data_IF_805861010221
#
_entry.id   IF_805861010221
#
_cell.length_a   1.000
_cell.length_b   1.000
_cell.length_c   1.000
_cell.angle_alpha   90.00
_cell.angle_beta   90.00
_cell.angle_gamma   90.00
#
_symmetry.space_group_name_H-M   'P 1'
#
loop_
_entity.id
_entity.type
_entity.pdbx_description
1 polymer ?
#
# COMPACT_ATOMS: atom_id res chain seq x y z
N UNK A 1 -6.47 -16.06 40.94
CA UNK A 1 -6.67 -14.35 40.74
C UNK A 1 -6.46 -13.28 40.58
N UNK A 2 -5.53 -12.79 39.94
CA UNK A 2 -4.60 -11.57 40.36
C UNK A 2 -5.66 -10.80 38.91
N UNK A 3 -6.49 -9.94 38.97
CA UNK A 3 -7.65 -9.03 38.42
C UNK A 3 -5.93 -8.23 37.72
N UNK A 4 -6.40 -8.32 36.56
CA UNK A 4 -6.21 -7.32 35.00
C UNK A 4 -5.85 -6.05 35.31
N UNK A 5 -4.15 -5.39 35.89
CA UNK A 5 -4.21 -4.39 35.98
C UNK A 5 -3.00 -4.05 34.80
N UNK A 6 -3.94 -4.27 33.27
CA UNK A 6 -3.25 -3.62 31.95
C UNK A 6 -4.26 -2.17 32.74
N UNK A 7 -3.16 -1.12 33.00
CA UNK A 7 -3.75 0.23 32.51
C UNK A 7 -4.69 0.16 31.44
N UNK A 8 -5.88 0.52 31.34
CA UNK A 8 -6.62 1.39 30.66
C UNK A 8 -6.50 2.39 30.25
N UNK A 9 -5.01 2.79 29.55
CA UNK A 9 -4.35 3.57 28.96
C UNK A 9 -5.43 4.04 27.90
N UNK A 10 -6.44 5.31 28.43
CA UNK A 10 -6.94 5.68 27.97
C UNK A 10 -6.69 6.82 26.76
N UNK A 11 -6.50 6.39 25.93
CA UNK A 11 -6.31 7.18 24.38
C UNK A 11 -6.75 8.59 24.53
N UNK A 12 -5.64 9.93 24.56
CA UNK A 12 -5.61 10.87 24.35
C UNK A 12 -6.25 11.60 23.15
N UNK A 13 -6.53 12.93 23.18
CA UNK A 13 -7.23 12.94 22.07
C UNK A 13 -6.80 13.44 21.07
N UNK A 14 -5.38 13.34 21.01
CA UNK A 14 -4.50 13.35 19.65
C UNK A 14 -4.87 11.37 19.02
N UNK A 15 -4.65 10.84 19.85
CA UNK A 15 -4.55 9.17 19.17
C UNK A 15 -5.97 9.11 19.29
N UNK A 16 -7.00 9.34 19.87
CA UNK A 16 -8.92 9.32 19.75
C UNK A 16 -8.68 9.89 17.58
N UNK A 17 -8.14 10.76 17.91
CA UNK A 17 -8.46 11.61 16.32
C UNK A 17 -7.84 10.85 14.96
N UNK A 18 -6.45 10.02 15.73
CA UNK A 18 -5.64 9.34 14.61
C UNK A 18 -6.35 8.22 14.12
N UNK A 19 -6.87 7.65 15.33
CA UNK A 19 -7.73 6.05 15.13
C UNK A 19 -9.16 6.58 15.09
N UNK A 20 -10.05 7.28 14.97
CA UNK A 20 -11.21 7.98 14.03
C UNK A 20 -10.81 7.92 13.09
N UNK A 21 -9.70 9.07 12.41
CA UNK A 21 -9.21 9.03 10.91
C UNK A 21 -9.35 7.59 10.42
N UNK A 22 -8.31 7.22 10.78
CA UNK A 22 -7.92 5.59 10.12
C UNK A 22 -8.73 4.96 10.34
N UNK A 23 -10.43 4.47 11.35
CA UNK A 23 -11.08 3.95 10.72
C UNK A 23 -11.72 4.49 10.07
N UNK A 24 -11.92 5.66 9.48
CA UNK A 24 -12.93 6.41 8.87
C UNK A 24 -12.28 6.15 7.15
N UNK A 25 -11.16 6.16 7.22
CA UNK A 25 -11.08 5.71 5.90
C UNK A 25 -10.48 4.14 5.18
N UNK A 26 -11.01 3.69 6.72
CA UNK A 26 -11.59 1.86 6.47
C UNK A 26 -12.54 1.80 6.29
N UNK A 27 -13.50 2.25 5.79
CA UNK A 27 -14.98 2.40 5.70
C UNK A 27 -14.81 3.13 3.95
N UNK A 28 -13.67 3.10 3.80
CA UNK A 28 -13.68 3.40 2.21
C UNK A 28 -13.78 5.01 1.45
N UNK A 29 -14.57 4.91 0.49
CA UNK A 29 -14.44 6.35 -0.58
C UNK A 29 -15.62 7.23 0.16
N UNK A 30 -16.35 6.89 1.19
CA UNK A 30 -17.19 7.61 1.73
C UNK A 30 -16.83 8.50 3.26
N UNK A 31 -15.70 7.94 3.90
CA UNK A 31 -15.15 7.78 5.03
C UNK A 31 -13.63 8.73 4.37
N UNK A 32 -13.34 8.40 3.60
CA UNK A 32 -12.02 8.90 2.66
C UNK A 32 -11.53 10.30 3.50
N UNK A 33 -11.95 11.44 3.00
CA UNK A 33 -11.29 12.68 3.12
C UNK A 33 -11.72 13.49 4.14
N UNK A 34 -12.79 12.81 4.79
CA UNK A 34 -12.76 13.49 6.68
C UNK A 34 -12.11 12.47 7.24
N UNK A 35 -11.58 11.10 7.08
CA UNK A 35 -11.16 10.17 7.67
C UNK A 35 -9.13 10.78 7.68
N UNK A 36 -8.86 11.30 6.15
CA UNK A 36 -7.56 11.96 6.31
C UNK A 36 -7.45 13.37 6.50
N UNK A 37 -8.42 14.06 6.84
CA UNK A 37 -8.62 15.65 7.55
C UNK A 37 -7.90 15.18 8.94
N UNK A 38 -8.96 13.79 9.28
CA UNK A 38 -8.83 13.58 10.99
C UNK A 38 -7.15 13.23 11.33
N UNK A 39 -6.90 12.79 10.12
CA UNK A 39 -5.47 11.81 10.36
C UNK A 39 -4.65 13.19 10.42
N UNK A 40 -4.72 14.03 9.43
CA UNK A 40 -3.96 14.82 9.40
C UNK A 40 -3.83 16.14 10.58
N UNK A 41 -4.88 16.32 10.91
CA UNK A 41 -5.00 17.32 12.28
C UNK A 41 -4.59 16.55 13.45
N UNK A 42 -4.50 15.23 13.41
CA UNK A 42 -4.04 14.48 14.98
C UNK A 42 -2.52 14.48 14.43
N UNK A 43 -1.80 13.97 13.31
CA UNK A 43 -0.37 14.27 13.08
C UNK A 43 0.18 15.41 13.70
N UNK A 44 -0.90 16.60 13.22
CA UNK A 44 -0.19 18.16 13.51
C UNK A 44 -0.59 18.25 14.97
N UNK A 45 -1.71 17.92 16.22
CA UNK A 45 -1.60 17.70 16.79
C UNK A 45 -0.57 17.04 18.26
N UNK A 46 0.03 16.56 17.50
CA UNK A 46 1.05 15.64 18.67
C UNK A 46 2.69 16.81 18.90
N UNK A 47 2.68 16.60 19.81
CA UNK A 47 4.01 16.80 20.25
C UNK A 47 4.99 16.10 20.07
N UNK A 48 5.88 16.77 18.84
CA UNK A 48 7.12 16.14 18.41
C UNK A 48 7.83 16.90 18.62
N UNK A 49 9.44 16.27 18.64
CA UNK A 49 10.54 16.58 18.44
C UNK A 49 10.59 17.88 17.33
N UNK A 50 11.34 18.93 17.56
CA UNK A 50 11.77 20.55 16.46
C UNK A 50 12.22 19.43 15.24
N UNK A 51 12.87 18.58 15.17
CA UNK A 51 13.83 17.96 14.35
C UNK A 51 12.59 17.52 13.40
N UNK A 52 11.30 16.90 13.62
CA UNK A 52 10.27 16.72 12.49
C UNK A 52 9.91 17.51 12.14
N UNK A 53 9.25 18.68 12.65
CA UNK A 53 8.74 19.60 12.29
C UNK A 53 9.61 20.51 10.93
N UNK A 54 10.93 20.72 11.45
CA UNK A 54 12.21 21.09 10.45
C UNK A 54 12.24 19.90 9.31
N UNK A 55 12.42 18.76 9.22
CA UNK A 55 11.98 17.81 8.20
C UNK A 55 11.01 18.00 7.22
N UNK A 56 9.71 18.36 8.07
CA UNK A 56 8.58 18.31 7.51
C UNK A 56 8.11 19.31 6.89
N UNK A 57 8.83 20.78 6.98
CA UNK A 57 9.04 22.08 6.26
C UNK A 57 10.14 21.96 5.37
N UNK A 58 10.84 21.52 5.47
CA UNK A 58 12.21 21.07 4.47
C UNK A 58 11.49 20.24 2.65
N UNK A 59 10.43 19.29 3.47
CA UNK A 59 9.90 18.39 2.53
C UNK A 59 9.12 19.03 2.08
N UNK A 60 8.28 20.19 2.77
CA UNK A 60 7.39 20.95 1.86
C UNK A 60 7.42 21.63 1.02
N UNK A 61 8.90 22.14 1.24
CA UNK A 61 9.32 23.06 0.49
C UNK A 61 9.78 23.14 -0.69
N UNK A 62 10.82 21.30 -0.57
CA UNK A 62 10.68 20.89 -1.99
C UNK A 62 9.81 20.29 -2.44
N UNK A 63 8.96 19.28 -1.95
CA UNK A 63 7.47 19.17 -3.16
C UNK A 63 6.93 20.37 -3.72
N UNK A 64 6.50 21.90 -2.93
CA UNK A 64 6.01 22.77 -3.21
C UNK A 64 6.88 22.96 -4.84
N UNK A 65 8.52 23.03 -4.80
CA UNK A 65 9.40 23.39 -5.85
C UNK A 65 9.14 22.66 -6.59
N UNK A 66 9.21 21.03 -6.72
CA UNK A 66 9.02 20.33 -7.42
C UNK A 66 7.76 20.31 -8.59
N UNK A 67 6.38 20.93 -7.65
CA UNK A 67 5.21 21.32 -8.07
C UNK A 67 5.33 22.64 -9.00
N UNK A 68 5.58 23.13 -8.72
CA UNK A 68 6.21 24.69 -9.33
C UNK A 68 7.07 24.57 -10.79
N UNK A 69 8.15 24.09 -11.03
CA UNK A 69 8.71 23.37 -11.51
C UNK A 69 7.81 22.32 -12.84
N UNK A 70 6.66 21.42 -12.15
CA UNK A 70 6.05 20.65 -13.10
C UNK A 70 4.95 22.23 -14.01
N UNK A 71 4.74 23.06 -13.36
CA UNK A 71 3.62 23.84 -14.13
C UNK A 71 3.99 24.67 -15.01
N UNK A 72 5.69 25.37 -14.64
CA UNK A 72 6.51 26.00 -15.75
C UNK A 72 6.39 25.18 -17.31
N UNK A 73 6.73 23.84 -17.22
CA UNK A 73 5.91 22.74 -18.50
C UNK A 73 4.78 22.49 -18.87
N UNK A 74 4.20 22.22 -18.36
CA UNK A 74 2.49 21.69 -18.05
C UNK A 74 1.36 22.80 -18.47
N UNK A 75 1.52 24.24 -17.50
CA UNK A 75 0.68 25.26 -17.52
C UNK A 75 -0.28 24.77 -16.65
N UNK A 76 -0.53 23.89 -16.08
CA UNK A 76 -1.67 22.84 -15.07
C UNK A 76 -0.90 22.88 -13.57
N UNK A 77 -1.81 23.76 -12.54
CA UNK A 77 -1.33 23.34 -11.45
C UNK A 77 -2.49 23.06 -10.37
N UNK A 78 -2.17 21.74 -10.48
CA UNK A 78 -3.42 20.96 -9.12
C UNK A 78 -2.88 21.03 -8.14
N UNK A 79 -3.76 22.02 -7.59
CA UNK A 79 -3.33 22.49 -5.62
C UNK A 79 -3.91 21.59 -5.07
N UNK A 80 -5.22 20.23 -5.01
CA UNK A 80 -5.95 19.51 -4.26
C UNK A 80 -4.22 18.87 -4.58
N UNK A 81 -4.11 17.84 -6.04
CA UNK A 81 -2.80 16.67 -5.38
C UNK A 81 -1.73 17.32 -4.77
N UNK A 82 -1.60 18.52 -4.88
CA UNK A 82 0.17 19.02 -4.25
C UNK A 82 -0.68 18.90 -2.52
N UNK A 83 -1.41 19.40 -2.14
CA UNK A 83 -2.02 19.44 -0.81
C UNK A 83 -2.17 17.92 -0.17
N UNK A 84 -2.49 17.09 -1.14
CA UNK A 84 -2.61 16.00 -0.37
C UNK A 84 -1.06 15.15 -0.48
N UNK A 85 -0.11 15.76 -1.16
CA UNK A 85 1.01 14.84 -1.24
C UNK A 85 1.25 15.35 0.17
N UNK A 86 1.72 16.83 0.23
CA UNK A 86 2.13 17.56 1.28
C UNK A 86 1.85 16.69 2.71
N UNK A 87 0.12 16.91 2.95
CA UNK A 87 -0.40 16.30 4.01
C UNK A 87 -0.12 14.70 4.31
N UNK A 88 0.22 13.93 3.19
CA UNK A 88 0.79 12.63 3.09
C UNK A 88 2.00 12.52 3.74
N UNK A 89 3.27 13.77 3.41
CA UNK A 89 4.30 13.52 3.79
C UNK A 89 4.61 13.96 5.25
N UNK A 90 4.09 15.01 5.47
CA UNK A 90 3.49 15.57 7.05
C UNK A 90 3.06 13.98 8.08
N UNK A 91 2.45 13.51 7.57
CA UNK A 91 1.74 12.39 8.75
C UNK A 91 2.89 11.37 8.80
N UNK A 92 3.64 11.01 7.77
CA UNK A 92 4.75 10.32 7.94
C UNK A 92 5.49 10.49 9.06
N UNK A 93 6.11 11.98 9.48
CA UNK A 93 6.93 12.43 10.27
C UNK A 93 6.40 12.77 11.27
N UNK A 94 5.36 13.46 10.99
CA UNK A 94 4.59 13.62 12.44
C UNK A 94 4.04 12.41 13.78
N UNK A 95 3.67 11.71 12.96
CA UNK A 95 2.89 10.03 13.36
C UNK A 95 4.01 9.75 14.67
N UNK A 96 3.36 9.73 15.98
CA UNK A 96 4.48 8.98 16.73
C UNK A 96 4.46 7.96 16.78
N UNK A 97 5.58 7.37 17.24
CA UNK A 97 5.53 5.56 16.85
C UNK A 97 4.63 4.89 18.42
N UNK A 98 4.73 5.63 19.25
CA UNK A 98 4.26 4.86 20.27
C UNK A 98 2.44 5.32 20.18
N UNK A 99 2.11 5.89 20.03
CA UNK A 99 0.34 6.22 19.30
C UNK A 99 0.22 5.35 18.46
N UNK A 100 1.23 5.07 17.36
CA UNK A 100 1.05 4.36 16.68
C UNK A 100 0.45 3.01 17.26
N UNK A 101 1.81 2.80 17.33
CA UNK A 101 1.39 1.16 18.74
C UNK A 101 0.16 0.92 19.60
N UNK A 102 -0.24 1.99 20.04
CA UNK A 102 -0.87 2.25 21.09
C UNK A 102 -2.97 1.83 20.54
N UNK A 103 -2.61 2.57 19.34
CA UNK A 103 -3.72 2.31 18.75
C UNK A 103 -3.96 1.49 17.68
N UNK A 104 -3.15 0.05 17.63
CA UNK A 104 -2.93 -0.75 16.61
C UNK A 104 -4.11 -1.78 16.96
N UNK A 105 -4.03 -2.43 18.27
CA UNK A 105 -5.03 -3.02 18.65
C UNK A 105 -5.96 -3.46 18.28
N UNK A 106 -7.16 -2.12 18.00
CA UNK A 106 -8.55 -0.96 17.65
C UNK A 106 -8.09 -1.33 16.33
N UNK A 107 -7.31 -0.94 15.82
CA UNK A 107 -7.32 -0.99 13.81
C UNK A 107 -7.31 -2.82 13.58
N UNK A 108 -6.49 -3.66 14.46
CA UNK A 108 -7.00 -5.16 13.53
C UNK A 108 -8.09 -5.58 14.43
N UNK A 109 -8.55 -5.15 14.97
CA UNK A 109 -9.86 -5.38 15.62
C UNK A 109 -11.18 -4.65 14.76
N UNK A 110 -11.28 -3.74 14.26
CA UNK A 110 -11.80 -3.17 13.21
C UNK A 110 -11.84 -3.70 12.08
N UNK A 111 -10.36 -4.15 11.33
CA UNK A 111 -10.12 -5.17 10.18
C UNK A 111 -10.88 -6.41 10.22
N UNK A 112 -11.22 -6.82 11.48
CA UNK A 112 -11.31 -8.29 11.81
C UNK A 112 -12.74 -8.46 11.50
N UNK A 113 -13.53 -7.22 11.86
CA UNK A 113 -14.82 -7.07 12.08
C UNK A 113 -15.88 -6.79 10.64
N UNK A 114 -14.42 -6.26 9.93
CA UNK A 114 -15.13 -5.91 8.71
C UNK A 114 -15.23 -7.03 7.47
N UNK A 115 -14.19 -8.25 8.02
CA UNK A 115 -14.65 -9.27 6.99
C UNK A 115 -15.96 -10.09 7.56
N UNK A 116 -16.75 -9.92 8.40
CA UNK A 116 -17.93 -10.48 8.66
C UNK A 116 -19.44 -9.73 7.62
N UNK A 117 -18.72 -8.40 7.92
CA UNK A 117 -19.78 -7.29 7.37
C UNK A 117 -19.39 -7.88 5.82
N UNK A 118 -18.72 -7.95 5.38
CA UNK A 118 -17.38 -8.52 3.66
C UNK A 118 -18.25 -9.63 3.40
N UNK A 119 -18.44 -10.78 4.22
CA UNK A 119 -19.33 -11.50 4.32
C UNK A 119 -20.61 -11.82 4.11
N UNK A 120 -21.74 -10.85 4.95
CA UNK A 120 -22.96 -10.17 4.72
C UNK A 120 -23.15 -9.79 3.33
N UNK A 121 -22.33 -8.83 2.79
CA UNK A 121 -22.72 -7.77 1.70
C UNK A 121 -22.54 -8.91 0.61
N UNK A 122 -21.35 -9.69 0.09
CA UNK A 122 -21.19 -10.69 -0.32
C UNK A 122 -22.30 -11.68 -0.63
N UNK A 123 -22.67 -12.09 0.29
CA UNK A 123 -24.04 -13.26 -0.38
C UNK A 123 -25.17 -12.21 -0.78
N UNK A 124 -25.33 -10.60 -0.40
CA UNK A 124 -26.44 -10.01 -0.85
C UNK A 124 -26.28 -9.94 -2.20
N UNK A 125 -25.24 -9.45 -2.44
CA UNK A 125 -24.62 -9.18 -4.13
C UNK A 125 -25.07 -10.69 -4.43
N UNK A 126 -24.62 -11.37 -4.21
CA UNK A 126 -25.27 -13.02 -5.00
C UNK A 126 -26.12 -13.36 -5.33
N UNK A 127 -27.40 -12.52 -4.00
CA UNK A 127 -28.87 -12.61 -4.32
C UNK A 127 -29.26 -11.20 -5.17
N UNK A 128 -28.13 -10.89 -5.68
CA UNK A 128 -28.60 -9.46 -6.47
C UNK A 128 -29.21 -8.30 -5.71
N UNK A 129 -29.00 -8.23 -4.28
CA UNK A 129 -28.87 -7.16 -3.58
C UNK A 129 -27.91 -6.09 -3.51
N UNK A 130 -27.52 -4.96 -4.48
CA UNK A 130 -26.24 -4.23 -4.12
C UNK A 130 -26.35 -3.31 -3.71
N UNK A 131 -26.10 -3.30 -2.46
CA UNK A 131 -26.30 -2.00 -1.81
C UNK A 131 -25.61 -0.81 -1.74
N UNK A 132 -24.33 -0.96 -3.04
CA UNK A 132 -23.43 -0.22 -3.61
C UNK A 132 -22.91 -0.75 -5.10
N UNK A 133 -22.88 -0.02 -5.88
CA UNK A 133 -22.33 -0.21 -7.19
C UNK A 133 -20.57 -0.69 -6.94
N UNK A 134 -20.39 -1.65 -6.40
CA UNK A 134 -18.81 -2.25 -6.42
C UNK A 134 -18.57 -3.05 -7.60
N UNK A 135 -17.45 -3.32 -7.99
CA UNK A 135 -17.01 -3.68 -8.97
C UNK A 135 -16.72 -5.05 -8.46
N UNK A 136 -17.06 -6.00 -8.40
CA UNK A 136 -17.01 -7.38 -7.70
C UNK A 136 -17.11 -8.38 -9.05
N UNK A 137 -16.47 -9.82 -9.06
CA UNK A 137 -16.92 -10.74 -9.45
C UNK A 137 -17.12 -11.82 -9.02
N UNK A 138 -18.10 -12.62 -9.48
CA UNK A 138 -17.92 -14.13 -8.50
C UNK A 138 -17.20 -15.39 -8.66
N UNK A 139 -16.69 -15.93 -7.74
CA UNK A 139 -16.02 -17.28 -7.89
C UNK A 139 -16.87 -17.76 -6.83
N UNK A 140 -16.79 -19.37 -7.38
CA UNK A 140 -17.47 -20.58 -6.55
C UNK A 140 -19.00 -19.97 -6.10
N UNK A 141 -19.49 -19.19 -6.76
CA UNK A 141 -20.97 -19.04 -6.28
C UNK A 141 -21.32 -18.05 -5.38
N UNK A 142 -20.16 -17.36 -5.29
CA UNK A 142 -20.04 -16.12 -3.99
C UNK A 142 -19.00 -15.24 -5.10
N UNK A 143 -20.03 -13.66 -4.58
CA UNK A 143 -18.93 -12.75 -5.30
C UNK A 143 -18.17 -12.55 -4.27
N UNK A 144 -16.64 -12.07 -4.61
CA UNK A 144 -15.32 -11.88 -4.23
C UNK A 144 -15.62 -10.65 -2.67
N UNK A 145 -15.06 -10.90 -1.39
CA UNK A 145 -15.00 -9.50 -0.71
C UNK A 145 -14.68 -8.95 -0.76
N UNK A 146 -15.58 -7.36 -0.95
CA UNK A 146 -15.07 -6.15 -1.06
C UNK A 146 -15.87 -5.93 0.10
N UNK A 147 -14.91 -4.77 0.79
CA UNK A 147 -15.80 -4.18 2.08
C UNK A 147 -15.57 -2.56 1.24
N UNK A 148 -16.58 -1.84 1.11
CA UNK A 148 -16.89 -0.41 1.13
C UNK A 148 -16.00 0.22 -0.02
N UNK A 149 -14.78 -1.19 -0.41
CA UNK A 149 -13.40 -0.20 -1.42
C UNK A 149 -14.45 -0.95 -2.79
N UNK A 150 -14.25 -0.17 -3.66
CA UNK A 150 -14.48 -0.42 -5.23
C UNK A 150 -13.95 -1.41 -5.86
N UNK A 151 -12.68 -2.16 -5.28
CA UNK A 151 -11.81 -3.08 -5.93
C UNK A 151 -11.84 -4.16 -4.86
N UNK A 152 -11.27 -5.39 -4.79
CA UNK A 152 -11.31 -6.44 -4.03
C UNK A 152 -9.87 -6.38 -3.63
N UNK A 153 -8.92 -5.55 -4.66
CA UNK A 153 -7.45 -5.48 -4.83
C UNK A 153 -7.16 -4.58 -3.32
N UNK A 154 -8.14 -3.59 -3.00
CA UNK A 154 -7.48 -2.46 -1.89
C UNK A 154 -8.19 -3.31 -0.60
N UNK A 155 -8.80 -3.74 -0.44
CA UNK A 155 -9.32 -4.31 0.73
C UNK A 155 -8.81 -5.72 0.92
N UNK A 156 -7.75 -6.13 0.19
CA UNK A 156 -7.00 -7.53 0.61
C UNK A 156 -5.48 -6.66 0.92
N UNK A 157 -4.58 -5.53 0.52
CA UNK A 157 -3.73 -5.38 0.99
C UNK A 157 -4.01 -5.00 2.15
N UNK A 158 -4.89 -4.52 2.38
CA UNK A 158 -5.31 -3.78 4.07
C UNK A 158 -5.52 -5.29 4.68
N UNK A 159 -6.57 -6.13 4.48
CA UNK A 159 -6.29 -7.83 5.23
C UNK A 159 -5.02 -7.90 5.41
N UNK A 160 -4.42 -7.89 4.49
CA UNK A 160 -2.62 -8.84 4.11
C UNK A 160 -1.98 -8.24 5.70
N UNK A 161 -1.58 -6.65 5.64
CA UNK A 161 -0.93 -6.10 6.36
C UNK A 161 -1.04 -6.06 7.64
N UNK A 162 -2.89 -6.45 7.66
CA UNK A 162 -3.86 -6.85 9.19
C UNK A 162 -3.33 -7.93 10.05
N UNK A 163 -3.49 -8.85 8.40
CA UNK A 163 -3.44 -10.66 9.23
C UNK A 163 -1.57 -10.36 9.09
N UNK A 164 -0.42 -10.03 8.77
CA UNK A 164 0.92 -10.23 9.15
C UNK A 164 0.71 -9.47 10.36
N UNK A 165 0.37 -8.01 10.76
CA UNK A 165 1.01 -7.46 12.16
C UNK A 165 0.02 -8.40 12.98
N UNK A 166 -1.13 -9.24 12.86
CA UNK A 166 -1.82 -9.76 13.83
C UNK A 166 -0.99 -11.52 13.98
N UNK A 167 -0.30 -11.83 12.77
CA UNK A 167 0.01 -12.77 13.32
C UNK A 167 1.87 -12.44 14.07
N UNK A 168 2.31 -11.20 13.96
CA UNK A 168 3.58 -10.96 14.67
C UNK A 168 3.53 -10.44 15.82
N UNK A 169 2.30 -10.06 16.33
CA UNK A 169 1.92 -9.51 17.56
C UNK A 169 1.40 -10.31 17.92
N UNK A 170 0.88 -11.88 17.77
CA UNK A 170 0.20 -12.99 18.31
C UNK A 170 -1.20 -12.86 18.76
N UNK A 171 -1.80 -12.10 18.26
CA UNK A 171 -3.29 -11.91 18.49
C UNK A 171 -4.20 -13.09 18.96
N UNK A 172 -5.45 -12.85 19.59
CA UNK A 172 -5.99 -13.90 19.83
C UNK A 172 -6.40 -15.34 17.97
N UNK A 173 -6.34 -16.42 18.47
CA UNK A 173 -6.29 -17.21 17.26
C UNK A 173 -7.46 -16.96 16.29
N UNK A 174 -8.97 -16.62 17.27
CA UNK A 174 -9.92 -16.50 16.31
C UNK A 174 -9.40 -15.26 15.28
N UNK A 175 -9.17 -13.44 15.83
CA UNK A 175 -9.33 -12.74 15.14
C UNK A 175 -7.95 -13.35 14.13
N UNK A 176 -6.71 -14.01 13.88
CA UNK A 176 -5.81 -14.51 12.92
C UNK A 176 -6.53 -14.75 11.80
N UNK A 177 -7.58 -15.83 12.04
CA UNK A 177 -8.10 -17.22 11.34
C UNK A 177 -9.07 -16.36 10.56
N UNK A 178 -9.74 -15.37 11.05
CA UNK A 178 -10.58 -14.21 10.37
C UNK A 178 -10.24 -13.38 9.67
N UNK A 179 -9.18 -13.05 9.72
CA UNK A 179 -8.33 -12.10 9.19
C UNK A 179 -8.01 -12.79 7.62
N UNK A 180 -7.04 -14.11 7.85
CA UNK A 180 -6.65 -14.91 7.12
C UNK A 180 -7.77 -15.39 5.82
N UNK A 181 -9.11 -15.86 6.43
CA UNK A 181 -10.28 -15.89 6.19
C UNK A 181 -10.66 -14.61 5.19
N UNK A 182 -10.89 -14.14 5.48
CA UNK A 182 -11.02 -12.92 5.01
C UNK A 182 -10.04 -12.23 3.70
N UNK A 183 -8.78 -12.53 3.81
CA UNK A 183 -7.94 -12.55 2.88
C UNK A 183 -8.01 -13.60 2.25
N UNK A 184 -8.49 -14.91 2.46
CA UNK A 184 -8.64 -15.73 1.21
C UNK A 184 -9.97 -15.70 0.50
N UNK A 185 -10.75 -15.28 0.93
CA UNK A 185 -12.19 -14.54 0.21
C UNK A 185 -12.06 -13.36 -0.41
N UNK A 186 -11.23 -12.41 -0.77
CA UNK A 186 -11.03 -11.70 -1.70
C UNK A 186 -10.42 -11.70 -2.95
N UNK A 187 -10.08 -13.39 -2.78
CA UNK A 187 -9.11 -14.07 -4.18
C UNK A 187 -8.12 -13.17 -5.14
N UNK A 188 -7.59 -12.11 -3.99
CA UNK A 188 -6.86 -10.90 -4.72
C UNK A 188 -5.55 -11.40 -4.83
N UNK A 189 -4.68 -11.74 -5.56
CA UNK A 189 -3.44 -12.19 -5.49
C UNK A 189 -2.55 -11.21 -4.90
N UNK A 190 -2.83 -10.05 -5.33
CA UNK A 190 -2.43 -8.92 -4.44
C UNK A 190 -1.92 -8.59 -3.28
N UNK A 191 -3.10 -9.27 -2.34
CA UNK A 191 -2.79 -8.78 -0.96
C UNK A 191 -1.94 -10.61 -0.55
N UNK A 192 -2.28 -11.86 -0.90
CA UNK A 192 -1.44 -12.73 -1.04
C UNK A 192 -0.01 -12.98 -1.13
N UNK A 193 0.16 -11.99 -2.37
CA UNK A 193 1.90 -11.64 -2.54
C UNK A 193 2.33 -10.72 -1.57
N UNK A 194 1.65 -9.52 -1.09
CA UNK A 194 2.46 -8.81 0.13
C UNK A 194 2.28 -9.38 1.47
N UNK A 195 1.44 -10.42 1.74
CA UNK A 195 1.23 -11.22 2.62
C UNK A 195 2.61 -12.30 2.86
N UNK A 196 2.91 -13.09 1.93
CA UNK A 196 4.10 -13.98 1.77
C UNK A 196 4.74 -13.05 1.58
N UNK A 197 5.56 -11.75 0.87
CA UNK A 197 6.95 -11.42 0.83
C UNK A 197 7.39 -10.61 1.91
N UNK A 198 6.60 -9.86 2.44
CA UNK A 198 6.58 -9.27 4.14
C UNK A 198 6.76 -10.48 5.09
N UNK A 199 6.23 -11.49 4.87
CA UNK A 199 5.95 -12.49 5.95
C UNK A 199 8.22 -13.27 5.85
N UNK A 200 8.10 -13.55 4.15
CA UNK A 200 9.02 -13.74 4.45
C UNK A 200 10.29 -12.87 4.50
N UNK A 201 10.48 -11.94 4.41
CA UNK A 201 10.84 -10.65 4.88
C UNK A 201 11.44 -10.16 6.68
N UNK A 202 9.80 -10.45 7.04
CA UNK A 202 10.06 -10.62 8.48
C UNK A 202 11.20 -12.02 9.13
N UNK A 203 10.69 -13.05 8.58
CA UNK A 203 11.51 -14.03 8.76
C UNK A 203 12.68 -14.32 8.80
N UNK A 204 12.86 -13.57 7.64
CA UNK A 204 15.01 -13.03 6.96
C UNK A 204 15.38 -12.64 8.09
N UNK A 205 14.68 -11.37 8.68
CA UNK A 205 15.26 -10.28 9.71
C UNK A 205 15.85 -10.86 11.06
N UNK A 206 14.50 -11.88 11.14
CA UNK A 206 14.42 -12.17 12.70
C UNK A 206 15.16 -13.61 13.24
N UNK A 207 15.32 -14.41 12.16
CA UNK A 207 16.38 -15.34 11.90
C UNK A 207 17.22 -15.65 10.80
N UNK A 208 17.34 -14.93 10.01
CA UNK A 208 18.21 -14.93 9.31
C UNK A 208 17.90 -16.20 8.26
N UNK A 209 17.05 -16.84 8.13
CA UNK A 209 16.27 -18.75 7.61
C UNK A 209 16.38 -18.20 6.43
N UNK A 210 17.05 -18.50 5.17
CA UNK A 210 16.86 -18.87 3.73
C UNK A 210 16.06 -19.91 3.53
N UNK A 211 15.36 -21.06 4.20
CA UNK A 211 14.35 -22.00 4.59
C UNK A 211 13.34 -21.30 3.97
N UNK A 212 12.71 -20.27 4.20
CA UNK A 212 11.48 -19.83 4.05
C UNK A 212 11.00 -18.92 2.67
N UNK A 213 12.00 -18.49 2.18
CA UNK A 213 12.32 -18.43 0.95
C UNK A 213 11.97 -19.97 -0.30
N UNK A 214 13.01 -20.83 0.37
CA UNK A 214 12.41 -22.13 -0.57
C UNK A 214 11.38 -22.71 -0.01
N UNK A 215 10.67 -22.33 0.75
CA UNK A 215 9.41 -22.90 1.32
C UNK A 215 8.43 -22.18 0.14
N UNK A 216 8.79 -20.90 0.07
CA UNK A 216 8.15 -19.83 -0.91
C UNK A 216 8.14 -19.97 -1.87
N UNK A 217 9.58 -20.53 -2.93
CA UNK A 217 9.59 -20.73 -4.00
C UNK A 217 9.10 -22.26 -4.30
N UNK A 218 9.08 -23.53 -3.02
CA UNK A 218 8.50 -24.62 -2.83
C UNK A 218 6.64 -24.71 -3.14
N UNK A 219 6.28 -23.42 -2.53
CA UNK A 219 4.77 -23.95 -2.54
C UNK A 219 4.62 -22.70 -4.52
N UNK A 220 5.38 -21.45 -5.05
CA UNK A 220 5.14 -21.12 -6.05
C UNK A 220 5.14 -22.47 -6.86
N UNK A 221 5.84 -22.87 -7.07
CA UNK A 221 6.32 -24.26 -8.05
C UNK A 221 5.40 -25.48 -7.96
N UNK A 222 4.70 -25.73 -6.64
CA UNK A 222 3.14 -26.46 -6.54
C UNK A 222 2.18 -26.14 -7.18
N UNK A 223 2.08 -24.13 -7.07
CA UNK A 223 0.80 -23.83 -7.45
C UNK A 223 1.43 -23.90 -9.51
N UNK A 224 2.43 -23.49 -10.04
CA UNK A 224 2.54 -23.58 -11.18
C UNK A 224 1.87 -25.11 -11.67
N UNK A 225 2.80 -26.08 -10.55
CA UNK A 225 2.31 -27.54 -11.54
C UNK A 225 1.27 -28.14 -11.47
N UNK A 226 0.08 -27.34 -10.45
CA UNK A 226 -1.17 -27.64 -10.24
C UNK A 226 -1.77 -27.17 -11.05
N UNK A 227 -0.99 -25.63 -11.61
CA UNK A 227 -2.23 -24.84 -12.99
C UNK A 227 -1.74 -25.64 -13.72
N UNK A 228 -0.40 -26.41 -14.36
CA UNK A 228 0.03 -26.88 -15.84
C UNK A 228 -0.82 -28.11 -15.81
N UNK A 229 -0.77 -28.95 -14.78
CA UNK A 229 -1.36 -30.45 -14.81
C UNK A 229 -2.46 -30.52 -14.92
N UNK A 230 -3.28 -29.55 -14.04
CA UNK A 230 -5.43 -29.93 -13.77
C UNK A 230 -5.64 -28.42 -13.86
N UNK A 231 -5.56 -27.34 -14.43
CA UNK A 231 -6.08 -26.14 -14.39
C UNK A 231 -5.95 -25.67 -15.96
N UNK A 232 -4.94 -25.97 -16.72
CA UNK A 232 -4.77 -25.51 -17.62
C UNK A 232 -5.97 -25.63 -18.46
N UNK A 233 -6.98 -24.68 -19.06
CA UNK A 233 -7.98 -25.36 -19.89
C UNK A 233 -9.09 -25.05 -19.16
N UNK A 234 -9.39 -24.97 -17.45
CA UNK A 234 -10.28 -24.55 -16.69
C UNK A 234 -11.00 -22.98 -16.68
N UNK A 235 -12.07 -23.01 -16.95
CA UNK A 235 -12.35 -21.33 -16.35
C UNK A 235 -12.00 -20.59 -14.78
N UNK A 236 -11.01 -21.43 -14.18
CA UNK A 236 -11.13 -21.22 -13.20
C UNK A 236 -10.31 -19.99 -13.13
N UNK A 237 -10.57 -18.57 -12.39
CA UNK A 237 -9.59 -17.42 -12.08
C UNK A 237 -8.11 -16.93 -12.50
N UNK A 238 -7.42 -18.40 -11.17
CA UNK A 238 -6.62 -18.32 -11.44
C UNK A 238 -5.56 -18.82 -12.62
N UNK A 239 -5.85 -18.98 -13.55
CA UNK A 239 -6.06 -19.84 -14.84
C UNK A 239 -5.49 -18.82 -15.45
N UNK A 240 -6.70 -17.48 -16.09
CA UNK A 240 -6.55 -16.64 -16.73
C UNK A 240 -4.97 -15.49 -16.23
N UNK A 241 -5.29 -15.53 -14.51
CA UNK A 241 -4.38 -14.61 -14.17
C UNK A 241 -2.72 -15.25 -14.42
N UNK A 242 -2.41 -16.54 -14.59
CA UNK A 242 -1.42 -17.77 -14.93
C UNK A 242 -0.93 -17.24 -16.10
N UNK A 243 -1.90 -17.54 -17.13
CA UNK A 243 -1.84 -16.99 -18.61
C UNK A 243 -1.10 -15.93 -18.70
N UNK A 244 -1.64 -14.86 -18.40
CA UNK A 244 -1.23 -13.22 -18.49
C UNK A 244 0.09 -13.20 -17.54
N UNK A 245 0.44 -13.76 -16.37
CA UNK A 245 1.97 -13.74 -16.12
C UNK A 245 2.97 -14.41 -17.26
N UNK A 246 2.05 -15.36 -17.79
CA UNK A 246 3.10 -16.53 -18.99
C UNK A 246 3.22 -15.46 -20.26
N UNK A 247 2.35 -14.96 -20.90
CA UNK A 247 2.23 -14.44 -21.59
C UNK A 247 3.03 -13.09 -21.43
N UNK A 248 2.92 -12.48 -20.58
CA UNK A 248 4.32 -11.58 -19.95
C UNK A 248 5.87 -12.10 -20.18
N UNK A 249 5.85 -13.23 -19.59
CA UNK A 249 7.38 -13.60 -20.06
C UNK A 249 7.75 -14.30 -21.30
N UNK A 250 6.50 -14.40 -22.36
CA UNK A 250 6.49 -14.89 -23.51
C UNK A 250 6.60 -13.66 -24.36
N UNK A 251 6.91 -12.08 -23.85
CA UNK A 251 6.83 -10.89 -24.45
C UNK A 251 5.55 -10.80 -25.13
N UNK A 252 4.82 -11.46 -25.41
CA UNK A 252 3.34 -10.83 -26.18
C UNK A 252 2.62 -10.03 -25.31
N UNK A 253 2.67 -8.48 -26.09
CA UNK A 253 1.79 -7.76 -25.81
C UNK A 253 0.71 -7.40 -25.99
N UNK A 254 -0.23 -8.29 -26.41
CA UNK A 254 -1.79 -8.20 -27.39
C UNK A 254 -2.56 -8.63 -26.24
N UNK A 255 -3.17 -7.14 -25.63
CA UNK A 255 -4.06 -7.38 -24.57
C UNK A 255 -3.63 -6.90 -23.46
N UNK A 256 -4.08 -5.93 -22.51
CA UNK A 256 -3.36 -5.39 -21.22
C UNK A 256 -3.75 -5.87 -20.19
N UNK A 257 -3.16 -7.22 -20.13
CA UNK A 257 -3.77 -8.00 -18.42
C UNK A 257 -3.09 -7.35 -17.65
N UNK A 258 -4.03 -7.56 -16.51
CA UNK A 258 -3.80 -6.72 -15.10
C UNK A 258 -2.25 -7.49 -14.75
N UNK A 259 -1.60 -8.14 -15.15
CA UNK A 259 -0.46 -8.19 -14.48
C UNK A 259 0.75 -7.75 -15.39
N UNK A 260 0.63 -7.45 -16.69
CA UNK A 260 1.28 -6.63 -17.77
C UNK A 260 1.29 -5.08 -17.23
N UNK A 261 -0.05 -4.91 -17.30
CA UNK A 261 0.27 -3.25 -16.37
C UNK A 261 1.12 -3.30 -14.82
N UNK A 262 0.76 -4.44 -14.10
CA UNK A 262 1.69 -4.33 -12.89
C UNK A 262 3.01 -4.18 -13.30
N UNK A 263 3.43 -5.31 -14.36
CA UNK A 263 4.68 -4.91 -14.30
C UNK A 263 5.31 -3.92 -15.33
N UNK A 264 4.42 -3.21 -16.20
CA UNK A 264 4.76 -2.00 -16.72
C UNK A 264 4.91 -1.12 -16.05
N UNK A 265 4.21 -0.68 -14.33
CA UNK A 265 3.92 0.03 -14.08
C UNK A 265 5.17 0.21 -13.22
N UNK A 266 6.27 -0.70 -13.06
CA UNK A 266 7.83 -0.65 -12.17
C UNK A 266 7.99 -0.09 -13.04
N UNK A 267 8.47 -0.39 -14.34
CA UNK A 267 9.46 0.59 -15.33
C UNK A 267 8.84 1.43 -15.76
N UNK A 268 7.99 2.39 -15.53
CA UNK A 268 7.39 3.47 -15.62
C UNK A 268 8.05 4.58 -15.14
N UNK A 269 8.45 4.75 -13.58
CA UNK A 269 9.43 6.04 -13.26
C UNK A 269 10.65 5.58 -13.95
N UNK A 270 11.48 4.83 -13.96
CA UNK A 270 12.67 4.90 -14.61
C UNK A 270 12.36 4.64 -16.25
N UNK A 271 11.55 4.71 -17.17
CA UNK A 271 11.22 4.74 -18.45
C UNK A 271 11.22 6.42 -18.63
N UNK A 272 10.21 7.36 -17.90
CA UNK A 272 10.34 8.52 -17.86
C UNK A 272 11.58 9.27 -17.10
N UNK A 273 12.50 9.10 -16.47
CA UNK A 273 13.77 9.60 -16.14
C UNK A 273 15.02 9.54 -17.66
N UNK A 274 14.70 8.57 -18.33
CA UNK A 274 15.52 7.99 -19.15
C UNK A 274 15.09 8.91 -20.57
N UNK A 275 13.64 9.20 -20.81
CA UNK A 275 13.27 9.85 -21.83
C UNK A 275 13.35 11.43 -21.64
N UNK A 276 13.13 11.86 -20.18
CA UNK A 276 13.47 13.22 -20.12
C UNK A 276 14.78 13.68 -20.47
N UNK A 277 15.38 12.46 -19.62
CA UNK A 277 17.37 12.77 -19.89
C UNK A 277 17.46 12.95 -21.41
N UNK A 278 17.05 12.03 -22.49
CA UNK A 278 17.12 12.08 -23.66
C UNK A 278 16.83 13.14 -24.50
N UNK A 279 14.99 13.25 -24.13
CA UNK A 279 15.17 14.89 -24.52
C UNK A 279 15.61 16.03 -24.30
N UNK A 280 16.60 16.09 -23.76
CA UNK A 280 17.15 17.17 -22.84
C UNK A 280 16.91 18.19 -21.88
N UNK A 281 15.40 17.43 -21.40
CA UNK A 281 14.91 18.03 -20.15
C UNK A 281 15.53 17.71 -18.71
N UNK A 282 16.50 18.16 -18.42
CA UNK A 282 17.16 17.05 -17.00
C UNK A 282 16.38 17.88 -16.23
N UNK A 283 15.75 18.91 -15.62
CA UNK A 283 15.07 19.39 -15.11
C UNK A 283 14.25 19.00 -14.57
N UNK A 284 13.28 18.01 -15.89
CA UNK A 284 12.20 17.37 -15.60
C UNK A 284 12.70 16.17 -14.85
N UNK A 285 13.94 15.67 -15.07
CA UNK A 285 14.27 14.32 -14.57
C UNK A 285 14.13 14.66 -12.71
N UNK A 286 14.52 15.63 -12.61
CA UNK A 286 14.91 15.87 -10.96
C UNK A 286 13.82 16.58 -10.18
N UNK A 287 12.90 17.11 -11.08
CA UNK A 287 11.85 17.71 -10.09
C UNK A 287 10.37 17.19 -10.42
N UNK A 288 10.49 16.29 -11.44
CA UNK A 288 9.16 15.25 -11.94
C UNK A 288 8.22 17.01 -12.71
N UNK A 289 7.08 15.72 -13.39
CA UNK A 289 5.81 16.84 -13.85
C UNK A 289 5.04 17.66 -13.20
N UNK A 290 4.97 17.37 -11.80
CA UNK A 290 4.44 17.82 -10.63
C UNK A 290 2.74 17.08 -10.65
N UNK A 291 2.06 17.39 -9.63
CA UNK A 291 0.96 16.49 -9.12
C UNK A 291 -0.48 16.26 -9.85
N UNK A 292 -0.02 17.49 -11.09
CA UNK A 292 -1.54 17.70 -11.85
C UNK A 292 -1.66 16.60 -13.28
N UNK A 293 0.08 16.15 -13.55
CA UNK A 293 -0.41 16.28 -14.79
C UNK A 293 0.43 14.45 -14.90
N UNK A 294 0.38 13.69 -14.32
CA UNK A 294 0.72 11.80 -13.87
C UNK A 294 -0.27 11.05 -14.67
N UNK A 295 -1.39 11.88 -15.06
CA UNK A 295 -2.42 10.87 -15.60
C UNK A 295 -2.66 10.94 -16.82
N UNK A 296 -2.29 12.35 -17.77
CA UNK A 296 -1.96 12.63 -18.79
C UNK A 296 -0.62 11.75 -19.22
N UNK A 297 0.99 11.40 -18.48
CA UNK A 297 1.93 11.19 -18.82
C UNK A 297 1.53 9.32 -19.08
N UNK A 298 1.10 8.96 -18.07
CA UNK A 298 0.73 7.50 -17.99
C UNK A 298 0.11 7.21 -19.01
N UNK A 299 -1.22 8.04 -19.24
CA UNK A 299 -2.17 7.92 -20.40
C UNK A 299 -1.41 7.68 -21.62
N UNK A 300 -0.59 8.80 -21.88
CA UNK A 300 0.27 8.94 -22.99
C UNK A 300 1.21 7.63 -23.25
N UNK A 301 2.12 7.29 -22.09
CA UNK A 301 3.09 5.94 -22.17
C UNK A 301 2.52 4.59 -22.39
N UNK A 302 1.39 4.57 -21.63
CA UNK A 302 0.03 3.60 -22.38
C UNK A 302 -0.53 3.24 -23.58
N UNK A 303 -0.81 4.57 -24.04
CA UNK A 303 -0.84 4.54 -25.82
C UNK A 303 -0.29 3.89 -26.56
N UNK A 304 1.17 5.02 -26.53
CA UNK A 304 1.74 5.01 -27.19
C UNK A 304 2.65 3.63 -27.58
N UNK A 305 3.41 2.95 -26.09
CA UNK A 305 3.51 1.75 -25.86
C UNK A 305 2.79 0.14 -26.33
N UNK A 306 1.99 0.68 -26.06
CA UNK A 306 1.10 -0.73 -25.90
C UNK A 306 -0.48 -0.71 -26.67
N UNK A 307 -0.91 0.69 -27.23
CA UNK A 307 -1.96 0.94 -27.62
C UNK A 307 -3.42 0.85 -27.34
N UNK A 308 -2.98 0.96 -25.92
CA UNK A 308 -3.90 1.13 -24.68
C UNK A 308 -4.57 2.49 -23.96
N UNK A 309 -5.39 2.75 -25.05
CA UNK A 309 -6.37 4.25 -24.49
C UNK A 309 -6.70 4.14 -22.97
N UNK A 310 -6.94 5.64 -22.29
CA UNK A 310 -7.68 5.48 -21.33
C UNK A 310 -6.96 5.12 -19.92
N UNK A 311 -5.91 4.70 -19.77
CA UNK A 311 -4.98 3.62 -18.87
C UNK A 311 -4.75 4.98 -18.29
N UNK A 312 -5.13 6.09 -16.96
CA UNK A 312 -4.53 7.01 -16.56
C UNK A 312 -3.41 6.49 -14.64
N UNK A 313 -3.95 5.55 -14.01
CA UNK A 313 -3.71 5.37 -12.85
C UNK A 313 -2.75 4.11 -12.58
N UNK A 314 -1.97 3.37 -13.79
CA UNK A 314 -1.47 2.19 -13.56
C UNK A 314 0.00 2.36 -13.68
N UNK A 315 0.45 3.11 -12.61
CA UNK A 315 1.79 3.63 -11.77
C UNK A 315 1.53 2.64 -10.57
N UNK A 316 2.88 2.38 -10.03
CA UNK A 316 3.11 1.88 -8.91
C UNK A 316 3.41 2.94 -8.11
N UNK A 317 3.52 2.87 -6.55
CA UNK A 317 3.89 4.05 -5.96
C UNK A 317 5.20 4.39 -6.35
N UNK A 318 6.08 3.91 -6.46
CA UNK A 318 7.95 4.60 -6.26
C UNK A 318 7.26 5.55 -7.83
N UNK A 319 6.83 5.19 -9.08
CA UNK A 319 7.06 5.54 -10.58
C UNK A 319 5.79 6.87 -10.24
N UNK A 320 5.32 6.76 -9.53
CA UNK A 320 3.96 7.95 -9.40
C UNK A 320 4.85 9.00 -8.33
N UNK A 321 5.93 8.99 -7.28
CA UNK A 321 6.85 9.54 -7.04
C UNK A 321 7.57 10.54 -7.99
N UNK A 322 8.10 9.82 -8.57
CA UNK A 322 9.22 9.83 -9.56
C UNK A 322 8.15 10.58 -10.70
N UNK A 323 7.32 10.25 -11.20
CA UNK A 323 6.69 10.91 -12.62
C UNK A 323 5.98 12.61 -11.95
N UNK A 324 5.79 12.26 -10.09
CA UNK A 324 5.47 13.79 -10.28
C UNK A 324 6.07 14.45 -9.21
N UNK A 325 7.40 14.11 -9.12
CA UNK A 325 8.21 14.73 -7.92
C UNK A 325 9.96 14.37 -8.72
N UNK A 326 9.80 13.97 -9.62
CA UNK A 326 11.27 13.49 -10.06
C UNK A 326 12.31 12.58 -9.00
N UNK A 327 13.68 12.66 -8.91
CA UNK A 327 14.17 11.86 -8.14
C UNK A 327 14.46 12.53 -6.61
N UNK A 328 14.22 13.80 -6.90
CA UNK A 328 14.79 15.05 -5.47
C UNK A 328 13.23 14.71 -4.72
N UNK A 329 11.83 14.29 -5.40
CA UNK A 329 11.03 14.07 -3.99
C UNK A 329 11.10 12.78 -3.82
N UNK A 330 11.23 11.50 -4.57
CA UNK A 330 11.29 10.77 -3.97
C UNK A 330 12.77 10.19 -3.40
N UNK A 331 14.11 10.98 -2.88
CA UNK A 331 14.71 10.73 -2.40
C UNK A 331 13.77 11.18 -0.81
N UNK A 332 12.72 12.63 -0.76
CA UNK A 332 12.27 12.70 0.52
C UNK A 332 11.20 12.46 0.49
N UNK A 333 10.41 11.31 -0.46
CA UNK A 333 9.43 10.45 -0.14
C UNK A 333 10.43 9.03 0.78
N UNK A 334 11.21 8.93 0.42
CA UNK A 334 11.88 7.38 1.06
C UNK A 334 12.01 7.85 2.72
N UNK A 335 12.99 9.12 2.63
CA UNK A 335 13.69 10.06 3.92
C UNK A 335 12.03 10.02 4.23
N UNK A 336 11.48 10.60 4.26
CA UNK A 336 9.83 10.31 5.18
C UNK A 336 9.32 9.49 5.84
N UNK A 337 9.43 8.19 5.28
CA UNK A 337 9.03 6.71 5.36
C UNK A 337 10.09 6.21 5.93
N UNK A 338 11.47 6.29 6.17
CA UNK A 338 12.57 5.61 6.67
C UNK A 338 12.76 6.22 8.03
N UNK A 339 12.52 7.53 8.56
CA UNK A 339 12.82 8.77 9.93
C UNK A 339 12.51 7.52 10.83
N UNK A 340 10.95 7.08 11.06
CA UNK A 340 10.88 6.55 12.12
C UNK A 340 11.90 5.26 12.55
N UNK A 341 12.72 4.73 11.84
CA UNK A 341 13.66 3.91 12.37
C UNK A 341 14.90 4.14 12.91
N UNK A 342 15.25 5.44 12.81
CA UNK A 342 16.46 5.88 12.94
C UNK A 342 17.56 5.72 12.63
N UNK A 343 19.01 5.65 12.85
CA UNK A 343 19.90 5.97 12.09
C UNK A 343 20.25 4.34 11.97
N UNK A 344 20.02 3.44 11.90
CA UNK A 344 20.15 1.99 11.79
C UNK A 344 20.45 1.00 10.47
N UNK A 345 21.33 1.07 9.72
CA UNK A 345 20.85 0.54 8.49
C UNK A 345 20.16 -0.53 8.32
N UNK A 346 19.99 -1.47 8.87
CA UNK A 346 19.60 -2.47 9.12
C UNK A 346 17.74 -2.35 8.62
N UNK A 347 17.50 -1.77 9.68
CA UNK A 347 16.47 -0.70 10.18
C UNK A 347 15.87 -0.47 8.74
N UNK A 348 16.74 0.49 8.30
CA UNK A 348 16.46 0.81 7.01
C UNK A 348 16.37 0.27 6.15
N UNK A 349 17.25 -0.86 5.95
CA UNK A 349 17.18 -1.68 4.26
C UNK A 349 15.77 -2.63 4.76
N UNK A 350 15.37 -3.16 5.74
CA UNK A 350 14.44 -3.87 5.89
C UNK A 350 12.84 -2.50 5.47
N UNK A 351 13.00 -1.67 5.92
CA UNK A 351 11.90 -0.64 5.76
C UNK A 351 11.62 -0.02 4.32
N UNK A 352 13.18 -0.20 3.43
CA UNK A 352 12.77 -0.37 1.98
C UNK A 352 12.56 -1.49 1.58
N UNK A 353 12.81 -2.34 1.81
CA UNK A 353 11.98 -3.81 1.61
C UNK A 353 11.15 -3.60 1.18
N UNK A 354 10.49 -3.30 2.35
CA UNK A 354 8.65 -3.37 2.36
C UNK A 354 8.36 -2.04 1.89
N UNK A 355 8.42 -1.11 1.96
CA UNK A 355 8.23 0.12 0.51
C UNK A 355 8.21 -0.76 -0.70
N UNK A 356 8.87 -1.20 -1.01
CA UNK A 356 9.45 -2.27 -2.71
C UNK A 356 8.11 -2.69 -2.43
N UNK A 357 7.58 -4.06 -1.54
CA UNK A 357 6.84 -4.75 -1.86
C UNK A 357 5.40 -4.08 -1.34
N UNK A 358 5.18 -3.32 -0.99
CA UNK A 358 3.92 -2.28 -1.15
C UNK A 358 3.73 -1.43 -2.47
N UNK A 359 4.63 -1.11 -2.76
CA UNK A 359 4.50 -0.41 -4.21
C UNK A 359 4.55 -1.61 -5.45
N UNK A 360 5.13 -2.64 -5.40
CA UNK A 360 5.03 -3.84 -6.46
C UNK A 360 3.13 -3.71 -6.24
N UNK A 361 2.07 -3.84 -5.61
CA UNK A 361 1.35 -3.74 -5.77
C UNK A 361 -0.27 -3.00 -5.56
N UNK A 362 0.59 -1.57 -4.89
CA UNK A 362 -0.36 -0.26 -4.71
C UNK A 362 0.13 0.73 -5.53
N UNK A 363 -0.81 1.46 -6.08
CA UNK A 363 -0.20 2.71 -7.15
C UNK A 363 -0.30 4.47 -6.64
N UNK A 364 -1.14 4.08 -5.04
CA UNK A 364 -1.60 4.71 -4.08
C UNK A 364 -0.26 5.97 -3.47
N UNK A 365 0.39 6.53 -3.88
CA UNK A 365 1.35 7.13 -3.00
C UNK A 365 1.10 8.54 -2.11
N UNK A 366 0.04 8.84 -2.57
CA UNK A 366 -0.13 10.33 -1.74
C UNK A 366 -1.63 9.96 -1.42
N UNK A 367 -2.38 10.21 -0.51
CA UNK A 367 -4.10 10.39 0.25
C UNK A 367 -4.59 9.65 1.21
N UNK A 368 -5.77 9.75 1.07
CA UNK A 368 -6.34 8.38 2.11
C UNK A 368 -5.77 6.73 2.29
N UNK A 369 -5.53 6.65 1.31
CA UNK A 369 -5.65 5.06 1.34
C UNK A 369 -4.29 4.69 1.56
N UNK A 370 -3.14 5.58 0.48
CA UNK A 370 -1.66 5.62 0.62
C UNK A 370 -1.46 5.76 2.81
N UNK A 371 -1.93 6.73 2.91
CA UNK A 371 -1.50 7.31 4.62
C UNK A 371 -1.91 5.90 5.19
N UNK A 372 -3.10 4.93 4.96
CA UNK A 372 -3.87 3.86 5.57
C UNK A 372 -2.45 2.77 5.85
N UNK A 373 -2.16 2.70 4.14
CA UNK A 373 -1.39 1.63 4.12
C UNK A 373 0.09 1.46 4.54
N UNK A 374 0.72 3.05 4.17
CA UNK A 374 1.93 3.57 4.74
C UNK A 374 1.92 3.44 6.33
N UNK A 375 1.40 3.86 7.01
CA UNK A 375 1.00 3.75 8.68
C UNK A 375 1.19 2.75 9.08
N UNK A 376 -0.21 1.46 8.24
CA UNK A 376 -0.09 0.19 8.75
C UNK A 376 1.26 -1.03 8.40
N UNK A 377 2.21 -0.54 7.22
CA UNK A 377 3.99 -0.82 6.68
C UNK A 377 4.66 -0.68 8.19
N UNK A 378 4.14 0.85 8.22
CA UNK A 378 5.54 1.28 9.43
C UNK A 378 5.05 0.57 10.77
N UNK A 379 3.42 0.72 11.07
CA UNK A 379 3.38 -0.49 12.78
C UNK A 379 4.23 -1.62 12.73
N UNK A 380 3.96 -2.24 11.23
CA UNK A 380 4.17 -3.93 11.06
C UNK A 380 5.92 -3.89 11.53
N UNK A 381 6.45 -2.81 10.51
CA UNK A 381 7.92 -2.96 10.50
C UNK A 381 8.61 -2.54 12.33
N UNK A 382 7.76 -1.45 13.14
CA UNK A 382 8.04 -0.89 14.23
C UNK A 382 7.81 -2.34 15.16
N UNK A 383 6.76 -3.19 15.23
CA UNK A 383 6.91 -4.48 15.51
C UNK A 383 8.27 -5.46 15.62
N UNK A 384 8.09 -5.54 14.40
CA UNK A 384 9.34 -6.63 14.21
C UNK A 384 10.74 -6.16 14.75
N UNK A 385 10.79 -4.99 14.59
CA UNK A 385 12.37 -4.02 15.06
C UNK A 385 12.15 -4.42 16.73
N UNK A 386 11.08 -3.53 16.88
CA UNK A 386 10.90 -4.18 18.63
C UNK A 386 10.90 -5.90 19.14
N UNK A 387 10.18 -6.56 18.19
CA UNK A 387 10.08 -7.80 18.62
C UNK A 387 11.68 -8.70 19.10
N UNK A 388 12.33 -8.16 17.62
CA UNK A 388 13.62 -9.13 17.94
C UNK A 388 14.90 -7.98 19.17
N UNK A 389 14.45 -6.34 19.58
CA UNK A 389 15.22 -6.06 20.51
C UNK A 389 15.13 -6.94 21.82
N UNK A 390 13.73 -7.49 21.79
CA UNK A 390 12.93 -8.31 23.28
C UNK A 390 13.73 -9.41 22.98
N UNK A 391 14.35 -10.43 22.50
CA UNK A 391 14.81 -11.51 22.62
C UNK A 391 16.41 -11.50 22.19
N UNK A 392 16.84 -10.48 22.39
CA UNK A 392 18.21 -10.41 22.54
C UNK A 392 18.55 -9.82 24.17
N UNK A 393 17.47 -9.28 25.13
CA UNK A 393 17.29 -8.83 25.95
C UNK A 393 17.07 -10.23 26.96
#
# INVERSE_FOLDING_TARGET
MSENILPRLTLNSTQKCLLTGLILIFLGAYGGALGFALVVCGAGLEKGRAERYILCVFSFFIFTLCSVQGVFHTSNFNTLSLFTALCTVMVLFLVDNNSLMLILNKLIFVASVTVPIALIISFSQTLGIYPFEFRSNEVLGVMRFTFLFAEPSHYSILLSLCSLIALVKQTNIFTRLLLLFGLLMTWSLSGFFIFALCYIAYKFYTRGIIKYLIISLFFSSVMVFLWFFKLQYSDFWLVAKIDSIIQLFSGNTVGASSALLRFNSIIIGPYFINEEINAGDFLLSIFGLGFGNISQFVSAYYQSNFGLPDIHDANNIISNVIISSGLVGLFFYILSFIYFTGLNLVNILFTIMILLCLSLFSGYAFGPFAILTLLLSRAFILLVINHDKAHIN
#
